data_IF_274020803212
#
_entry.id   IF_274020803212
#
_cell.length_a   1.000
_cell.length_b   1.000
_cell.length_c   1.000
_cell.angle_alpha   90.00
_cell.angle_beta   90.00
_cell.angle_gamma   90.00
#
_symmetry.space_group_name_H-M   'P 1'
#
loop_
_entity.id
_entity.type
_entity.pdbx_description
1 polymer ?
#
# COMPACT_ATOMS: atom_id res chain seq x y z
N UNK A 1 -21.53 -12.64 21.75
CA UNK A 1 -20.17 -13.30 21.51
C UNK A 1 -19.60 -13.49 20.31
N UNK A 2 -20.62 -13.80 19.44
CA UNK A 2 -20.18 -13.77 17.50
C UNK A 2 -19.38 -12.59 17.37
N UNK A 3 -19.97 -11.49 17.11
CA UNK A 3 -19.05 -9.97 17.12
C UNK A 3 -18.14 -9.73 17.47
N UNK A 4 -17.99 -9.91 19.00
CA UNK A 4 -16.46 -9.95 19.62
C UNK A 4 -15.07 -10.45 18.83
N UNK A 5 -15.90 -11.68 18.91
CA UNK A 5 -14.95 -12.83 17.91
C UNK A 5 -14.58 -11.91 16.45
N UNK A 6 -15.21 -11.43 15.60
CA UNK A 6 -15.00 -11.25 14.40
C UNK A 6 -13.94 -10.18 14.63
N UNK A 7 -14.31 -9.48 15.75
CA UNK A 7 -13.57 -7.93 15.30
C UNK A 7 -11.85 -8.07 16.21
N UNK A 8 -12.21 -8.98 17.16
CA UNK A 8 -10.66 -9.42 17.37
C UNK A 8 -9.90 -9.81 16.31
N UNK A 9 -10.46 -10.81 15.34
CA UNK A 9 -10.17 -11.78 14.28
C UNK A 9 -9.31 -10.29 13.18
N UNK A 10 -10.60 -9.51 13.02
CA UNK A 10 -9.91 -8.71 12.25
C UNK A 10 -8.92 -7.52 12.69
N UNK A 11 -8.75 -7.39 13.70
CA UNK A 11 -7.33 -6.41 14.37
C UNK A 11 -6.58 -7.48 13.94
N UNK A 12 -6.00 -8.49 14.55
CA UNK A 12 -5.41 -9.21 14.51
C UNK A 12 -5.01 -9.33 13.17
N UNK A 13 -5.84 -9.73 12.25
CA UNK A 13 -5.48 -9.92 10.83
C UNK A 13 -5.05 -8.54 10.22
N UNK A 14 -5.48 -7.05 10.56
CA UNK A 14 -5.27 -6.39 10.02
C UNK A 14 -3.60 -5.62 11.04
N UNK A 15 -2.63 -6.17 12.05
CA UNK A 15 -1.81 -5.76 12.62
C UNK A 15 -0.49 -6.47 11.89
N UNK A 16 -1.28 -8.11 11.35
CA UNK A 16 -0.07 -8.86 11.22
C UNK A 16 -0.14 -8.69 9.72
N UNK A 17 -0.77 -8.48 8.74
CA UNK A 17 -0.74 -7.74 7.70
C UNK A 17 0.34 -6.54 7.62
N UNK A 18 0.14 -5.93 8.59
CA UNK A 18 1.19 -4.76 8.65
C UNK A 18 2.70 -5.44 8.91
N UNK A 19 2.35 -5.92 9.88
CA UNK A 19 3.85 -7.06 10.32
C UNK A 19 4.30 -7.81 8.75
N UNK A 20 3.88 -8.22 8.29
CA UNK A 20 4.23 -8.79 6.54
C UNK A 20 4.56 -8.21 5.94
N UNK A 21 3.96 -6.69 5.64
CA UNK A 21 4.78 -5.70 4.85
C UNK A 21 6.35 -5.19 5.53
N UNK A 22 5.68 -4.75 6.75
CA UNK A 22 7.20 -4.71 6.75
C UNK A 22 8.43 -5.63 7.25
N UNK A 23 7.74 -6.95 7.36
CA UNK A 23 9.07 -8.08 7.18
C UNK A 23 9.39 -7.67 6.14
N UNK A 24 8.32 -7.54 4.82
CA UNK A 24 8.91 -8.12 3.21
C UNK A 24 9.75 -6.80 2.77
N UNK A 25 9.42 -5.60 3.77
CA UNK A 25 10.46 -4.61 3.13
C UNK A 25 11.99 -4.68 3.51
N UNK A 26 12.00 -5.12 4.99
CA UNK A 26 13.27 -5.29 5.39
C UNK A 26 13.68 -6.53 4.59
N UNK A 27 13.09 -7.32 4.75
CA UNK A 27 14.17 -8.80 3.47
C UNK A 27 14.27 -8.20 1.87
N UNK A 28 13.53 -6.97 1.47
CA UNK A 28 13.92 -6.39 -0.12
C UNK A 28 15.36 -5.78 0.27
N UNK A 29 15.04 -4.94 1.67
CA UNK A 29 17.05 -4.22 2.17
C UNK A 29 17.62 -5.07 2.21
N UNK A 30 17.26 -6.35 2.71
CA UNK A 30 18.45 -7.19 3.03
C UNK A 30 19.07 -8.03 1.36
N UNK A 31 18.02 -8.58 0.60
CA UNK A 31 18.28 -8.37 -0.78
C UNK A 31 19.26 -7.75 -1.00
N UNK A 32 19.25 -6.42 -1.54
CA UNK A 32 19.91 -5.71 -1.44
C UNK A 32 21.07 -5.07 -1.10
N UNK A 33 21.51 -5.11 0.56
CA UNK A 33 22.65 -5.30 0.86
C UNK A 33 23.53 -6.27 0.88
N UNK A 34 22.69 -7.81 0.56
CA UNK A 34 23.71 -8.90 0.92
C UNK A 34 23.38 -9.67 -0.07
N UNK A 35 23.40 -9.39 -1.63
CA UNK A 35 23.75 -9.70 -2.85
C UNK A 35 23.27 -8.92 -3.90
N UNK A 36 24.01 -9.63 -5.25
CA UNK A 36 23.50 -8.45 -6.27
C UNK A 36 22.34 -8.01 -6.83
N UNK A 37 21.57 -8.61 -6.02
CA UNK A 37 19.65 -8.39 -6.20
C UNK A 37 19.46 -6.82 -6.93
N UNK A 38 18.88 -6.61 -7.66
CA UNK A 38 18.64 -5.17 -8.11
C UNK A 38 17.47 -4.87 -8.03
N UNK A 39 16.75 -3.72 -7.50
CA UNK A 39 15.29 -3.28 -7.55
C UNK A 39 14.47 -4.07 -9.00
N UNK A 40 14.94 -3.73 -10.04
CA UNK A 40 14.18 -4.31 -11.42
C UNK A 40 13.92 -5.47 -11.23
N UNK A 41 15.03 -6.26 -10.75
CA UNK A 41 15.08 -7.99 -10.47
C UNK A 41 13.94 -8.34 -9.48
N UNK A 42 13.91 -7.83 -8.53
CA UNK A 42 13.13 -7.97 -7.43
C UNK A 42 11.35 -7.66 -7.87
N UNK A 43 11.49 -6.40 -8.55
CA UNK A 43 10.12 -5.81 -9.25
C UNK A 43 9.71 -6.99 -10.30
N UNK A 44 10.61 -7.34 -10.96
CA UNK A 44 10.09 -8.33 -12.56
C UNK A 44 10.04 -9.66 -11.83
N UNK A 45 10.51 -9.90 -10.67
CA UNK A 45 10.02 -11.78 -10.37
C UNK A 45 8.91 -12.03 -9.64
N UNK A 46 8.51 -10.46 -8.70
CA UNK A 46 8.17 -10.69 -7.60
C UNK A 46 6.32 -10.16 -8.38
N UNK A 47 6.26 -9.25 -9.15
CA UNK A 47 5.00 -9.03 -9.71
C UNK A 47 4.82 -10.36 -11.28
N UNK A 48 5.43 -11.16 -11.03
CA UNK A 48 4.89 -12.35 -12.35
C UNK A 48 4.53 -13.27 -11.24
N UNK A 49 5.74 -13.89 -10.28
CA UNK A 49 4.95 -14.99 -9.51
C UNK A 49 3.76 -14.71 -7.89
N UNK A 50 4.03 -13.11 -7.90
CA UNK A 50 2.48 -12.99 -7.15
C UNK A 50 1.31 -13.44 -7.72
N UNK A 51 1.39 -12.79 -9.57
CA UNK A 51 0.22 -12.29 -10.20
C UNK A 51 0.21 -13.51 -10.45
N UNK A 52 0.74 -15.03 -10.91
CA UNK A 52 0.68 -16.18 -11.25
C UNK A 52 -0.17 -17.02 -10.64
N UNK A 53 0.60 -16.50 -8.82
CA UNK A 53 -0.02 -17.32 -7.73
C UNK A 53 -1.38 -16.69 -7.42
N UNK A 54 -1.94 -15.65 -7.41
CA UNK A 54 -3.11 -15.18 -7.10
C UNK A 54 -4.27 -15.58 -8.33
N UNK A 55 -3.68 -15.45 -9.57
CA UNK A 55 -4.76 -15.27 -10.41
C UNK A 55 -5.30 -17.45 -10.43
N UNK A 56 -4.13 -18.01 -10.13
CA UNK A 56 -4.23 -19.81 -9.62
C UNK A 56 -4.96 -19.97 -9.04
N UNK A 57 -4.88 -18.77 -7.80
CA UNK A 57 -6.00 -19.45 -6.84
C UNK A 57 -7.60 -18.80 -6.90
N UNK A 58 -7.63 -17.49 -7.47
CA UNK A 58 -8.46 -17.50 -8.17
C UNK A 58 -9.55 -17.69 -9.21
N UNK A 59 -8.75 -18.56 -10.18
CA UNK A 59 -9.30 -19.61 -10.78
C UNK A 59 -9.99 -20.80 -10.59
N UNK A 60 -9.15 -21.03 -9.21
CA UNK A 60 -9.83 -22.44 -8.34
C UNK A 60 -11.21 -21.86 -7.78
N UNK A 61 -10.79 -20.61 -6.91
CA UNK A 61 -12.24 -19.84 -6.49
C UNK A 61 -13.26 -19.41 -6.45
N UNK A 62 -12.75 -18.79 -8.07
CA UNK A 62 -14.19 -18.21 -9.07
C UNK A 62 -13.80 -17.85 -10.20
N UNK A 63 -13.79 -19.19 -10.65
CA UNK A 63 -13.91 -19.28 -12.17
C UNK A 63 -14.26 -18.57 -12.84
N UNK A 64 -15.66 -17.93 -12.70
CA UNK A 64 -16.60 -17.54 -13.34
C UNK A 64 -16.26 -15.86 -13.12
N UNK A 65 -15.83 -15.11 -12.40
CA UNK A 65 -15.02 -14.23 -12.46
C UNK A 65 -14.06 -13.78 -12.97
N UNK A 66 -13.11 -14.91 -12.94
CA UNK A 66 -11.97 -15.30 -13.43
C UNK A 66 -12.61 -15.18 -14.97
N UNK A 67 -13.15 -15.84 -15.64
CA UNK A 67 -13.48 -16.23 -17.07
C UNK A 67 -14.20 -14.55 -17.71
N UNK A 68 -15.35 -14.16 -16.60
CA UNK A 68 -15.99 -12.72 -16.89
C UNK A 68 -14.42 -11.70 -17.12
N UNK A 69 -13.61 -11.63 -16.47
CA UNK A 69 -12.62 -10.39 -16.73
C UNK A 69 -11.70 -10.99 -17.37
N UNK A 70 -11.20 -11.75 -18.19
CA UNK A 70 -10.86 -12.25 -19.17
C UNK A 70 -11.08 -11.88 -20.72
N UNK A 71 -12.37 -12.18 -20.65
CA UNK A 71 -13.59 -11.60 -21.84
C UNK A 71 -13.88 -10.13 -21.98
N UNK A 72 -13.96 -9.34 -20.87
CA UNK A 72 -14.07 -7.91 -20.96
C UNK A 72 -12.76 -6.93 -21.23
N UNK A 73 -12.57 -6.50 -22.56
CA UNK A 73 -11.13 -5.95 -22.97
C UNK A 73 -11.45 -4.65 -22.25
N UNK A 74 -12.25 -3.88 -22.12
CA UNK A 74 -11.75 -2.48 -21.54
C UNK A 74 -11.85 -2.30 -20.00
N UNK A 75 -12.00 -3.95 -19.28
CA UNK A 75 -11.38 -3.60 -18.08
C UNK A 75 -10.19 -4.45 -18.13
N UNK A 76 -9.52 -5.52 -18.94
CA UNK A 76 -8.13 -5.91 -19.14
C UNK A 76 -7.27 -4.91 -19.39
N UNK A 77 -7.83 -3.98 -20.04
CA UNK A 77 -7.05 -2.54 -20.51
C UNK A 77 -6.85 -1.77 -19.40
N UNK A 78 -7.85 -1.25 -18.31
CA UNK A 78 -7.77 -0.97 -17.11
C UNK A 78 -7.02 -1.63 -16.14
N UNK A 79 -6.92 -3.36 -16.40
CA UNK A 79 -6.37 -3.92 -15.50
C UNK A 79 -4.77 -3.72 -16.00
N UNK A 80 -4.54 -3.78 -16.90
CA UNK A 80 -3.02 -3.35 -17.89
C UNK A 80 -2.57 -2.38 -16.95
N UNK A 81 -3.34 -0.74 -16.57
CA UNK A 81 -3.21 0.43 -16.68
C UNK A 81 -2.87 0.14 -15.12
N UNK A 82 -3.86 -0.44 -14.67
CA UNK A 82 -3.67 -0.37 -12.99
C UNK A 82 -2.36 -1.67 -12.47
N UNK A 83 -2.22 -2.38 -13.39
CA UNK A 83 -0.96 -3.08 -13.41
C UNK A 83 0.57 -2.74 -13.23
N UNK A 84 0.55 -1.76 -14.75
CA UNK A 84 2.16 -0.93 -15.33
C UNK A 84 2.17 0.06 -13.86
N UNK A 85 1.17 1.18 -13.96
CA UNK A 85 1.26 2.36 -13.21
C UNK A 85 1.05 2.38 -11.98
N UNK A 86 0.21 1.41 -11.35
CA UNK A 86 -0.20 1.08 -10.31
C UNK A 86 0.85 0.35 -9.18
N UNK A 87 0.29 -0.84 -9.97
CA UNK A 87 1.19 -2.00 -8.67
C UNK A 87 3.16 -2.33 -9.47
N UNK A 88 3.44 -2.18 -10.53
CA UNK A 88 4.37 -2.24 -11.10
C UNK A 88 5.13 -0.95 -10.75
N UNK A 89 4.45 0.11 -10.99
CA UNK A 89 4.94 1.33 -10.41
C UNK A 89 5.54 1.85 -9.08
N UNK A 90 4.23 0.96 -8.06
CA UNK A 90 4.72 1.40 -6.82
C UNK A 90 5.79 0.34 -6.40
N UNK A 91 5.78 -0.99 -6.83
CA UNK A 91 6.81 -1.66 -6.26
C UNK A 91 8.19 -1.48 -6.91
N UNK A 92 8.20 -0.60 -7.32
CA UNK A 92 9.26 -0.29 -8.24
C UNK A 92 9.99 0.53 -7.56
N UNK A 93 9.59 1.88 -7.08
CA UNK A 93 9.19 3.10 -6.67
C UNK A 93 10.32 2.89 -5.60
N UNK A 94 9.41 1.92 -4.78
CA UNK A 94 9.65 1.56 -3.48
C UNK A 94 10.61 1.00 -3.09
N UNK A 95 10.98 0.01 -3.48
CA UNK A 95 12.27 -1.05 -3.77
C UNK A 95 13.68 -0.16 -4.22
N UNK A 96 13.19 0.72 -5.15
CA UNK A 96 14.69 1.76 -5.29
C UNK A 96 14.86 2.79 -4.70
N UNK A 97 13.51 3.60 -3.62
CA UNK A 97 13.95 4.19 -2.12
C UNK A 97 14.32 3.03 -1.24
N UNK A 98 14.67 2.22 -1.02
CA UNK A 98 15.08 1.43 0.02
C UNK A 98 16.98 1.34 -0.45
N UNK A 99 17.25 1.00 -1.75
CA UNK A 99 18.17 1.60 -1.85
C UNK A 99 19.12 2.49 -1.66
N UNK A 100 18.28 3.15 -1.65
CA UNK A 100 18.57 4.80 -1.22
C UNK A 100 18.29 5.66 -0.01
N UNK A 101 17.94 4.30 0.77
CA UNK A 101 17.35 5.27 1.93
C UNK A 101 17.56 3.54 2.88
N UNK A 102 16.53 3.42 3.54
CA UNK A 102 16.16 1.79 4.07
C UNK A 102 14.30 1.78 4.19
N UNK A 103 14.04 0.78 4.81
CA UNK A 103 13.12 0.06 4.26
C UNK A 103 11.82 0.67 5.44
N UNK A 104 12.68 1.36 6.48
CA UNK A 104 11.46 2.01 7.25
C UNK A 104 11.38 3.33 7.14
N UNK A 105 12.39 4.23 7.14
CA UNK A 105 12.11 5.64 5.74
C UNK A 105 11.72 5.33 4.85
N UNK A 106 11.85 4.63 3.90
CA UNK A 106 10.91 4.55 2.56
C UNK A 106 9.41 4.05 3.05
N UNK A 107 9.18 3.28 4.00
CA UNK A 107 7.89 2.94 4.15
C UNK A 107 6.94 4.17 5.03
N UNK A 108 7.85 5.03 5.79
CA UNK A 108 7.33 6.12 6.36
C UNK A 108 6.90 7.31 5.30
N UNK A 109 7.77 7.65 4.51
CA UNK A 109 7.68 8.45 3.26
C UNK A 109 6.59 7.83 2.24
N UNK A 110 6.03 6.30 1.96
CA UNK A 110 5.02 5.93 1.45
C UNK A 110 3.61 6.57 2.04
N UNK A 111 3.69 6.41 3.42
CA UNK A 111 2.46 6.95 3.83
C UNK A 111 1.95 8.41 3.34
N UNK A 112 2.80 9.29 2.74
CA UNK A 112 2.12 10.23 2.50
C UNK A 112 1.61 10.31 1.19
N UNK A 113 1.25 9.01 0.64
CA UNK A 113 0.12 8.85 0.14
C UNK A 113 -1.85 9.29 0.24
N UNK A 114 -1.66 9.31 1.50
CA UNK A 114 -2.78 9.75 2.00
C UNK A 114 -2.95 11.69 1.95
N UNK A 115 -1.87 11.87 2.19
CA UNK A 115 -1.81 13.04 1.82
C UNK A 115 -2.16 13.65 0.28
N UNK A 116 -1.74 12.80 -0.71
CA UNK A 116 -1.87 13.15 -2.10
C UNK A 116 -3.46 12.72 -2.05
N UNK A 117 -4.03 11.52 -1.82
CA UNK A 117 -5.22 11.00 -1.72
C UNK A 117 -6.39 12.44 -1.26
N UNK A 118 -5.80 12.92 0.08
CA UNK A 118 -6.74 13.99 0.90
C UNK A 118 -6.98 15.36 -0.33
N UNK A 119 -5.02 15.35 -1.18
CA UNK A 119 -5.31 16.53 -2.19
C UNK A 119 -6.32 16.56 -3.50
N UNK A 120 -6.12 14.94 -3.82
CA UNK A 120 -6.86 15.08 -5.19
C UNK A 120 -8.26 14.54 -4.73
N UNK A 121 -8.75 14.66 -3.25
CA UNK A 121 -10.04 14.77 -3.10
C UNK A 121 -10.66 15.97 -3.07
N UNK A 122 -9.78 17.17 -2.11
CA UNK A 122 -10.17 17.96 -2.22
C UNK A 122 -10.34 18.84 -3.51
N UNK A 123 -9.55 18.49 -4.59
CA UNK A 123 -10.00 19.35 -5.77
C UNK A 123 -11.19 18.29 -6.76
N UNK A 124 -11.32 17.01 -6.57
CA UNK A 124 -12.75 16.49 -7.03
C UNK A 124 -14.07 17.19 -6.59
N UNK A 125 -14.11 17.40 -5.34
CA UNK A 125 -15.07 18.01 -4.49
C UNK A 125 -15.25 19.25 -4.73
N UNK A 126 -14.30 20.22 -5.10
CA UNK A 126 -13.90 21.45 -4.81
C UNK A 126 -14.02 22.15 -3.34
N UNK A 127 -13.42 21.29 -2.69
CA UNK A 127 -13.26 21.76 -0.88
C UNK A 127 -12.13 22.18 -0.38
N UNK A 128 -11.74 23.25 0.16
CA UNK A 128 -10.29 23.58 1.00
C UNK A 128 -10.74 22.30 1.94
N UNK A 129 -9.38 21.94 2.35
CA UNK A 129 -8.90 21.03 3.59
C UNK A 129 -9.44 21.74 4.73
N UNK A 130 -10.33 21.04 5.74
CA UNK A 130 -10.78 21.37 7.29
C UNK A 130 -9.55 21.91 7.72
N UNK A 131 -9.71 22.09 8.82
CA UNK A 131 -8.61 22.44 10.33
C UNK A 131 -7.98 21.74 10.30
N UNK A 132 -8.34 19.99 10.95
CA UNK A 132 -7.41 19.05 10.52
C UNK A 132 -6.58 18.77 9.50
N UNK A 133 -7.08 18.35 8.49
CA UNK A 133 -6.35 18.20 7.33
C UNK A 133 -5.49 19.04 7.01
N UNK A 134 -5.74 21.12 7.86
CA UNK A 134 -4.39 21.29 7.42
C UNK A 134 -3.47 21.33 8.03
N UNK A 135 -3.91 20.35 9.64
CA UNK A 135 -2.98 20.30 10.53
C UNK A 135 -2.42 19.12 10.48
N UNK A 136 -2.88 17.91 9.52
CA UNK A 136 -2.27 16.89 8.96
C UNK A 136 -1.17 17.04 7.66
N UNK A 137 -1.72 17.96 6.64
CA UNK A 137 -0.34 18.37 5.86
C UNK A 137 0.70 19.71 6.52
N UNK A 138 0.70 19.77 7.67
CA UNK A 138 1.37 20.46 8.74
C UNK A 138 2.69 19.48 8.85
N UNK A 139 2.07 18.31 9.43
CA UNK A 139 3.17 17.75 10.01
C UNK A 139 3.75 16.63 9.53
N UNK A 140 2.68 16.70 7.96
CA UNK A 140 3.51 15.47 6.46
C UNK A 140 4.56 16.17 5.90
N UNK A 141 4.44 17.77 5.84
CA UNK A 141 5.72 18.43 5.84
C UNK A 141 6.81 18.31 6.36
N UNK A 142 6.34 18.94 7.71
CA UNK A 142 7.88 19.08 8.99
C UNK A 142 8.11 17.41 8.92
N UNK A 143 7.20 16.37 8.95
CA UNK A 143 8.24 15.25 9.11
C UNK A 143 8.86 14.85 7.80
N UNK A 144 8.48 15.19 6.67
CA UNK A 144 9.30 15.01 5.62
C UNK A 144 10.45 15.61 5.37
N UNK A 145 10.08 16.77 5.93
CA UNK A 145 11.64 18.17 6.06
C UNK A 145 12.82 17.05 7.19
N UNK A 146 12.61 16.34 8.18
CA UNK A 146 13.35 16.17 9.35
C UNK A 146 13.36 15.09 8.83
N UNK A 147 12.79 13.91 8.28
CA UNK A 147 13.96 13.10 7.51
C UNK A 147 14.29 13.25 6.33
N UNK A 148 14.51 14.24 5.50
CA UNK A 148 14.98 14.81 4.52
C UNK A 148 16.38 15.17 4.89
N UNK A 149 16.41 16.09 6.03
CA UNK A 149 17.52 17.36 6.52
C UNK A 149 18.11 17.07 8.15
N UNK A 150 17.56 16.33 8.54
CA UNK A 150 18.09 15.95 9.97
C UNK A 150 17.76 17.05 10.68
N UNK A 151 17.02 18.07 10.59
CA UNK A 151 16.88 19.02 10.91
C UNK A 151 17.30 20.45 10.82
N UNK A 152 18.45 19.97 9.76
CA UNK A 152 19.33 20.86 9.36
C UNK A 152 18.65 21.80 7.86
N UNK A 153 18.80 23.30 7.69
CA UNK A 153 18.55 23.44 6.52
C UNK A 153 19.27 23.48 5.65
N UNK A 154 20.51 23.23 5.68
CA UNK A 154 21.89 23.64 4.66
C UNK A 154 21.96 22.22 4.54
N UNK A 155 21.74 20.95 4.90
CA UNK A 155 22.03 20.14 4.77
C UNK A 155 21.16 18.93 4.42
N UNK A 156 21.21 18.07 3.13
CA UNK A 156 20.67 17.10 3.28
C UNK A 156 20.72 15.48 4.06
N UNK A 157 20.37 15.10 4.29
CA UNK A 157 20.79 14.07 5.76
C UNK A 157 20.29 12.37 4.56
N UNK A 158 19.21 12.39 4.13
CA UNK A 158 18.86 11.75 2.91
C UNK A 158 19.19 11.82 1.41
N UNK A 159 19.77 11.06 0.75
CA UNK A 159 20.24 11.46 -0.82
C UNK A 159 18.81 12.23 -1.47
N UNK A 160 19.17 12.88 -2.27
CA UNK A 160 18.05 13.38 -2.95
C UNK A 160 17.56 12.71 -4.02
N UNK A 161 17.85 11.21 -4.35
CA UNK A 161 17.75 10.23 -5.37
C UNK A 161 16.69 9.33 -3.96
N UNK A 162 17.04 9.20 -2.83
CA UNK A 162 16.10 8.67 -1.82
C UNK A 162 15.21 9.50 -1.30
N UNK A 163 15.08 10.71 -1.70
CA UNK A 163 13.85 11.75 -1.48
C UNK A 163 12.73 11.51 -2.62
N UNK A 164 13.48 11.33 -4.03
CA UNK A 164 12.50 11.20 -4.87
C UNK A 164 12.03 10.14 -5.11
N UNK A 165 12.52 9.24 -4.81
CA UNK A 165 12.32 7.67 -4.84
C UNK A 165 11.32 7.43 -3.71
N UNK A 166 11.46 8.37 -2.77
CA UNK A 166 10.55 8.05 -1.68
C UNK A 166 9.22 8.64 -1.57
N UNK A 167 9.08 10.19 -1.97
CA UNK A 167 7.75 10.96 -2.78
C UNK A 167 7.34 9.82 -4.08
N UNK A 168 7.85 9.52 -4.83
CA UNK A 168 7.40 8.63 -6.29
C UNK A 168 6.77 7.33 -5.33
N UNK A 169 7.16 6.86 -4.49
CA UNK A 169 6.57 5.73 -3.77
C UNK A 169 5.05 6.30 -2.99
N UNK A 170 4.79 7.33 -3.08
CA UNK A 170 3.74 8.07 -2.60
C UNK A 170 2.69 8.05 -3.29
N UNK A 171 3.21 8.90 -4.49
CA UNK A 171 2.26 9.09 -5.31
C UNK A 171 1.85 8.04 -5.63
N UNK A 172 2.85 6.66 -6.50
CA UNK A 172 2.28 5.53 -7.05
C UNK A 172 1.69 4.64 -6.60
N UNK A 173 2.08 4.55 -4.87
CA UNK A 173 0.83 4.44 -4.05
C UNK A 173 -0.71 4.48 -3.90
N UNK A 174 -0.80 6.35 -4.21
CA UNK A 174 -2.28 7.06 -4.71
C UNK A 174 -2.54 6.29 -5.77
N UNK A 175 -1.70 6.25 -7.10
CA UNK A 175 -2.31 5.56 -8.09
C UNK A 175 -2.96 4.16 -7.82
N UNK A 176 -1.79 3.53 -7.69
CA UNK A 176 -2.59 2.07 -6.63
C UNK A 176 -3.63 2.04 -6.21
N UNK A 177 -3.88 2.81 -5.15
CA UNK A 177 -5.27 3.53 -4.62
C UNK A 177 -6.63 3.56 -5.23
N UNK A 178 -6.59 4.28 -6.29
CA UNK A 178 -7.53 5.27 -7.28
C UNK A 178 -7.68 4.43 -8.43
N UNK A 179 -6.36 4.03 -8.75
CA UNK A 179 -7.12 3.69 -10.29
C UNK A 179 -8.17 2.27 -10.35
N UNK A 180 -7.89 0.96 -9.40
CA UNK A 180 -8.70 -0.09 -9.16
C UNK A 180 -9.68 0.07 -8.55
N UNK A 181 -10.07 1.28 -7.88
CA UNK A 181 -11.94 1.52 -7.60
C UNK A 181 -13.08 1.02 -8.44
N UNK A 182 -12.96 1.23 -9.88
CA UNK A 182 -14.05 0.91 -10.78
C UNK A 182 -13.95 -0.93 -10.82
N UNK A 183 -12.68 -1.40 -10.61
CA UNK A 183 -12.45 -2.97 -11.07
C UNK A 183 -13.18 -3.80 -9.41
N UNK A 184 -12.72 -2.71 -8.64
CA UNK A 184 -13.02 -3.77 -7.17
C UNK A 184 -14.14 -3.37 -6.68
N UNK A 185 -15.30 -2.71 -7.21
CA UNK A 185 -16.82 -2.78 -7.28
C UNK A 185 -17.45 -3.96 -8.11
N UNK A 186 -16.76 -4.37 -9.25
CA UNK A 186 -16.99 -5.50 -9.88
C UNK A 186 -16.88 -7.05 -9.85
N UNK A 187 -15.21 -7.19 -9.43
CA UNK A 187 -14.35 -8.06 -8.93
C UNK A 187 -13.57 -8.56 -7.68
N UNK A 188 -13.13 -9.78 -6.68
CA UNK A 188 -12.76 -9.83 -5.61
C UNK A 188 -11.17 -8.52 -5.54
N UNK A 189 -10.69 -8.61 -5.29
CA UNK A 189 -9.41 -7.66 -4.87
C UNK A 189 -7.88 -8.86 -4.93
N UNK A 190 -8.33 -10.07 -5.09
CA UNK A 190 -7.68 -11.22 -5.14
C UNK A 190 -7.27 -10.78 -6.60
N UNK A 191 -8.76 -11.51 -7.57
CA UNK A 191 -8.34 -10.92 -8.80
C UNK A 191 -7.97 -9.99 -9.47
N UNK A 192 -8.43 -8.46 -9.23
CA UNK A 192 -7.87 -7.20 -9.49
C UNK A 192 -6.46 -7.14 -9.58
N UNK A 193 -5.57 -7.77 -8.13
CA UNK A 193 -4.85 -7.48 -8.15
C UNK A 193 -3.62 -8.98 -8.83
N UNK A 194 -3.89 -10.01 -9.03
CA UNK A 194 -3.63 -10.59 -9.33
C UNK A 194 -3.63 -10.39 -11.02
N UNK A 195 -4.97 -10.01 -11.87
CA UNK A 195 -4.33 -9.43 -13.10
C UNK A 195 -3.42 -7.90 -13.06
N UNK A 196 -3.57 -7.57 -12.52
CA UNK A 196 -2.67 -6.75 -12.19
C UNK A 196 -0.87 -6.67 -12.10
N UNK A 197 -0.99 -7.54 -11.25
CA UNK A 197 0.18 -8.06 -11.06
C UNK A 197 0.86 -9.22 -12.45
N UNK A 198 0.37 -10.03 -13.04
CA UNK A 198 0.71 -10.62 -13.77
C UNK A 198 0.91 -9.34 -15.04
N UNK A 199 -0.30 -8.85 -15.59
CA UNK A 199 -0.35 -7.69 -17.19
C UNK A 199 0.95 -7.04 -16.89
N UNK A 200 0.91 -6.39 -15.80
CA UNK A 200 1.88 -5.22 -15.43
C UNK A 200 3.39 -5.88 -15.21
N UNK A 201 3.42 -6.87 -14.77
CA UNK A 201 4.46 -7.96 -14.67
C UNK A 201 5.30 -8.45 -15.74
N UNK A 202 4.35 -8.84 -16.85
CA UNK A 202 4.01 -9.39 -17.74
C UNK A 202 5.26 -8.24 -19.13
N UNK A 203 4.19 -7.11 -18.92
CA UNK A 203 4.79 -5.64 -19.57
C UNK A 203 6.00 -5.07 -19.38
N UNK A 204 6.07 -5.23 -18.52
CA UNK A 204 7.54 -4.72 -17.52
C UNK A 204 8.69 -5.75 -17.97
N UNK A 205 8.78 -7.06 -17.75
CA UNK A 205 9.58 -7.82 -18.04
C UNK A 205 10.25 -7.74 -19.78
N UNK A 206 8.65 -7.44 -20.58
CA UNK A 206 9.10 -7.35 -21.98
C UNK A 206 9.58 -6.26 -21.95
N UNK A 207 9.29 -4.87 -21.21
CA UNK A 207 9.68 -3.87 -22.00
C UNK A 207 11.07 -3.37 -21.84
N UNK A 208 11.77 -3.62 -20.35
CA UNK A 208 13.05 -4.21 -19.91
C UNK A 208 13.89 -5.56 -20.11
N UNK A 209 13.67 -6.03 -20.77
CA UNK A 209 14.10 -7.33 -21.50
C UNK A 209 14.80 -8.11 -20.25
N UNK A 210 14.15 -8.47 -19.13
CA UNK A 210 14.27 -8.91 -18.28
C UNK A 210 15.35 -10.34 -18.21
N UNK A 211 15.14 -10.99 -19.74
CA UNK A 211 15.68 -11.99 -19.70
C UNK A 211 17.22 -11.54 -19.76
N UNK A 212 17.63 -10.44 -19.66
CA UNK A 212 18.68 -9.56 -20.15
C UNK A 212 19.65 -9.50 -18.72
N UNK A 213 18.91 -9.10 -17.66
CA UNK A 213 19.20 -9.01 -16.63
C UNK A 213 19.93 -10.56 -15.62
N UNK A 214 20.63 -9.92 -15.12
CA UNK A 214 21.48 -11.38 -14.66
C UNK A 214 20.85 -11.94 -12.96
N UNK A 215 20.20 -12.51 -13.16
CA UNK A 215 19.88 -13.11 -12.44
C UNK A 215 20.24 -14.60 -11.80
N UNK A 216 21.53 -14.99 -12.50
CA UNK A 216 22.54 -16.03 -11.75
C UNK A 216 23.49 -15.23 -11.21
N UNK A 217 23.09 -13.78 -10.98
CA UNK A 217 24.69 -13.76 -9.98
C UNK A 217 23.99 -13.27 -8.87
N UNK A 218 23.01 -13.46 -8.67
CA UNK A 218 22.00 -13.23 -7.21
C UNK A 218 22.20 -14.47 -6.70
N UNK A 219 23.01 -14.22 -5.48
CA UNK A 219 22.91 -15.46 -4.12
C UNK A 219 21.90 -16.40 -3.72
N UNK A 220 21.97 -17.49 -3.40
CA UNK A 220 21.16 -18.37 -2.54
C UNK A 220 20.37 -17.54 -1.94
N UNK A 221 20.90 -16.71 -0.78
CA UNK A 221 20.55 -15.81 0.12
C UNK A 221 19.51 -14.68 -0.20
N UNK A 222 19.92 -14.05 -1.68
CA UNK A 222 19.38 -13.29 -2.62
C UNK A 222 17.93 -13.20 -2.58
N UNK A 223 18.24 -14.64 -3.38
CA UNK A 223 17.11 -15.21 -4.17
C UNK A 223 15.63 -15.73 -2.77
N UNK A 224 16.19 -16.40 -1.31
CA UNK A 224 15.27 -16.28 -0.27
C UNK A 224 15.25 -15.68 0.17
N UNK A 225 15.44 -14.33 -0.11
CA UNK A 225 15.05 -13.20 0.62
C UNK A 225 14.01 -12.34 -0.64
N UNK A 226 14.13 -12.55 -1.64
CA UNK A 226 13.22 -12.07 -2.63
C UNK A 226 11.79 -13.56 -2.76
N UNK A 227 12.07 -14.72 -2.80
CA UNK A 227 11.09 -15.62 -2.43
C UNK A 227 9.83 -15.23 -0.90
N UNK A 228 10.94 -14.58 0.08
CA UNK A 228 10.47 -13.89 1.17
C UNK A 228 9.50 -13.23 1.11
N UNK A 229 9.82 -11.90 0.28
CA UNK A 229 8.90 -10.31 -0.04
C UNK A 229 7.86 -11.20 -0.63
N UNK A 230 7.65 -12.35 -2.05
CA UNK A 230 6.71 -12.45 -2.67
C UNK A 230 5.48 -13.07 -1.53
N UNK A 231 6.45 -14.31 -0.54
CA UNK A 231 5.08 -14.78 0.25
C UNK A 231 4.56 -13.63 1.70
N UNK A 232 5.98 -13.17 1.60
CA UNK A 232 5.06 -12.06 2.77
C UNK A 232 4.39 -10.76 2.94
N UNK A 233 5.70 -10.04 1.70
CA UNK A 233 4.55 -8.73 1.23
C UNK A 233 3.55 -9.19 0.23
N UNK A 234 3.47 -9.98 -0.70
CA UNK A 234 2.64 -9.82 -1.78
C UNK A 234 1.42 -10.79 -1.36
N UNK A 235 1.34 -12.02 -0.78
CA UNK A 235 0.37 -13.09 -0.96
C UNK A 235 0.16 -12.98 1.01
N UNK A 236 0.86 -12.73 1.72
CA UNK A 236 0.11 -12.98 3.31
C UNK A 236 -0.39 -11.57 3.75
N UNK A 237 0.81 -10.47 3.58
CA UNK A 237 0.35 -9.53 4.07
C UNK A 237 -1.08 -9.14 3.19
N UNK A 238 -1.13 -9.29 2.07
CA UNK A 238 -2.61 -8.68 1.05
C UNK A 238 -3.45 -9.21 1.56
N UNK A 239 -3.50 -10.62 2.20
CA UNK A 239 -4.49 -11.53 1.98
C UNK A 239 -5.13 -10.82 3.60
N UNK A 240 -4.28 -10.92 4.63
CA UNK A 240 -4.13 -10.85 6.33
C UNK A 240 -5.08 -8.92 6.02
N UNK A 241 -4.33 -8.22 5.43
CA UNK A 241 -4.63 -6.78 5.52
C UNK A 241 -6.31 -6.48 4.95
N UNK A 242 -6.67 -7.54 3.84
CA UNK A 242 -8.19 -7.15 3.30
C UNK A 242 -8.73 -8.22 4.42
N UNK A 243 -8.67 -9.14 5.00
CA UNK A 243 -9.40 -9.68 5.96
C UNK A 243 -9.76 -8.91 7.03
N UNK A 244 -9.06 -8.44 7.60
CA UNK A 244 -8.98 -6.92 8.27
C UNK A 244 -9.79 -5.66 8.08
N UNK A 245 -9.72 -5.22 6.49
CA UNK A 245 -10.67 -5.01 6.50
C UNK A 245 -12.37 -4.94 6.25
N UNK A 246 -12.18 -6.74 5.76
CA UNK A 246 -13.45 -6.84 5.79
C UNK A 246 -14.09 -7.10 7.15
N UNK A 247 -14.42 -7.53 8.51
CA UNK A 247 -13.94 -7.92 9.73
C UNK A 247 -14.18 -6.51 10.47
N UNK A 248 -13.29 -5.34 10.30
CA UNK A 248 -13.17 -3.93 11.06
C UNK A 248 -14.00 -2.98 10.54
N UNK A 249 -13.59 -2.99 8.95
CA UNK A 249 -13.76 -1.59 8.28
C UNK A 249 -12.53 -1.08 7.61
N UNK A 250 -12.04 -0.33 6.62
CA UNK A 250 -10.81 -0.09 6.17
C UNK A 250 -9.97 1.18 6.97
N UNK A 251 -11.28 1.75 7.40
CA UNK A 251 -10.66 3.02 8.37
C UNK A 251 -9.53 2.07 9.54
N UNK A 252 -9.80 1.50 10.30
CA UNK A 252 -9.43 0.92 11.55
C UNK A 252 -8.36 -0.07 10.89
N UNK A 253 -8.22 -0.61 9.92
CA UNK A 253 -7.48 -2.03 9.18
C UNK A 253 -6.37 -0.71 9.03
N UNK A 254 -6.40 0.52 8.34
CA UNK A 254 -5.53 1.09 7.95
C UNK A 254 -4.83 1.94 9.07
N UNK A 255 -5.43 2.04 10.12
CA UNK A 255 -4.70 2.65 11.18
C UNK A 255 -3.69 1.52 11.85
N UNK A 256 -4.42 0.34 11.80
CA UNK A 256 -3.47 -0.61 12.44
C UNK A 256 -2.55 -1.32 11.64
N UNK A 257 -2.25 -0.97 10.23
CA UNK A 257 -1.24 -1.38 9.14
C UNK A 257 -0.29 0.12 9.79
N UNK A 258 -0.37 0.85 10.81
CA UNK A 258 1.54 1.58 11.01
C UNK A 258 2.23 0.75 11.80
N UNK A 259 1.65 -0.10 11.76
CA UNK A 259 2.90 -1.66 12.30
C UNK A 259 3.44 -2.23 11.50
N UNK A 260 3.80 -1.54 10.20
CA UNK A 260 4.76 -2.03 9.04
C UNK A 260 5.56 -1.02 9.12
N UNK A 261 5.70 0.53 9.27
CA UNK A 261 7.07 1.09 9.28
C UNK A 261 7.85 0.87 10.67
N UNK A 262 6.67 0.43 11.78
CA UNK A 262 7.03 0.10 13.13
C UNK A 262 8.17 -0.63 13.32
N UNK A 263 7.86 -2.39 12.64
CA UNK A 263 8.10 -3.03 12.34
C UNK A 263 9.45 -3.23 11.52
N UNK A 264 9.29 -2.86 10.23
CA UNK A 264 10.60 -2.63 9.35
C UNK A 264 11.64 -2.18 10.45
N UNK A 265 11.42 -0.63 10.30
CA UNK A 265 12.55 0.30 11.92
C UNK A 265 12.97 -0.91 12.42
N UNK A 266 12.62 -1.32 13.36
CA UNK A 266 13.01 -2.84 14.84
C UNK A 266 13.50 -3.94 13.95
N UNK A 267 13.37 -4.28 12.46
CA UNK A 267 13.88 -4.77 11.82
C UNK A 267 15.17 -4.91 11.56
N UNK A 268 15.01 -3.70 11.03
CA UNK A 268 15.96 -2.61 10.66
C UNK A 268 17.34 -2.65 11.22
N UNK A 269 16.74 -2.61 12.65
CA UNK A 269 17.74 -1.97 13.35
C UNK A 269 18.36 -3.23 14.31
N UNK A 270 17.57 -3.88 14.34
CA UNK A 270 17.91 -5.67 14.94
C UNK A 270 18.90 -6.38 14.06
N UNK A 271 18.66 -6.65 12.69
CA UNK A 271 18.89 -7.48 11.94
C UNK A 271 20.40 -6.83 10.69
N UNK A 272 19.49 -5.39 10.45
CA UNK A 272 20.71 -4.94 9.24
C UNK A 272 21.66 -3.79 9.98
N UNK A 273 21.37 -3.27 11.56
CA UNK A 273 21.97 -2.36 11.98
C UNK A 273 21.94 -0.95 11.73
N UNK A 274 20.83 -0.62 11.08
CA UNK A 274 20.47 0.40 10.59
C UNK A 274 20.12 1.61 12.13
N UNK A 275 20.74 2.35 11.99
CA UNK A 275 20.89 3.33 12.87
C UNK A 275 19.68 4.82 12.59
N UNK A 276 18.92 4.96 13.57
CA UNK A 276 18.06 5.92 13.76
C UNK A 276 18.68 7.23 14.64
N UNK A 277 18.64 8.31 13.48
CA UNK A 277 19.06 9.43 14.45
C UNK A 277 17.75 9.79 15.64
N UNK A 278 17.71 10.52 16.39
CA UNK A 278 16.51 11.60 17.56
C UNK A 278 15.74 12.31 16.50
N UNK A 279 16.22 12.99 15.38
CA UNK A 279 15.23 13.79 14.35
C UNK A 279 14.81 12.97 13.09
N UNK A 280 14.98 11.48 13.17
CA UNK A 280 14.48 10.79 12.04
C UNK A 280 13.25 9.92 13.15
N UNK A 281 13.66 9.73 14.19
CA UNK A 281 12.23 9.39 15.43
C UNK A 281 10.99 9.99 15.48
N UNK A 282 11.61 11.50 15.01
CA UNK A 282 10.60 13.08 15.52
C UNK A 282 9.71 12.73 13.92
N UNK A 283 11.07 12.72 12.85
CA UNK A 283 10.09 13.04 11.63
C UNK A 283 9.11 11.52 11.42
N UNK A 284 9.22 10.53 11.98
CA UNK A 284 8.50 9.07 11.97
C UNK A 284 7.07 9.75 13.09
N UNK A 285 7.20 9.84 14.50
CA UNK A 285 6.47 10.55 14.97
C UNK A 285 5.15 11.62 14.02
N UNK A 286 5.84 12.92 13.35
CA UNK A 286 5.16 13.68 12.66
C UNK A 286 4.60 13.04 11.64
N UNK A 287 4.54 12.20 10.64
CA UNK A 287 4.28 11.44 10.03
C UNK A 287 3.04 10.12 10.34
N UNK A 288 3.46 9.57 11.31
CA UNK A 288 2.10 8.78 12.14
C UNK A 288 1.28 9.65 12.51
N UNK A 289 1.36 10.91 13.51
CA UNK A 289 0.22 11.77 13.50
C UNK A 289 -0.32 12.25 12.17
N UNK A 290 -0.05 12.30 11.35
CA UNK A 290 -0.65 12.76 9.84
C UNK A 290 -1.24 11.68 9.36
N UNK A 291 -0.88 10.11 9.91
CA UNK A 291 -1.47 9.36 9.16
C UNK A 291 -2.94 9.17 10.13
N UNK A 292 -2.92 9.77 11.64
CA UNK A 292 -3.70 9.24 12.46
C UNK A 292 -4.94 10.41 12.13
N UNK A 293 -4.50 11.72 11.36
CA UNK A 293 -4.97 12.75 11.77
C UNK A 293 -6.10 12.04 10.33
N UNK A 294 -5.61 11.87 9.80
CA UNK A 294 -6.31 11.69 8.03
C UNK A 294 -7.14 10.35 8.55
N UNK A 295 -7.12 9.44 9.00
CA UNK A 295 -7.38 7.98 8.94
C UNK A 295 -8.58 7.89 9.82
N UNK A 296 -9.14 8.90 10.89
CA UNK A 296 -9.98 8.69 11.82
C UNK A 296 -11.00 9.77 11.47
N UNK A 297 -12.34 9.14 11.10
CA UNK A 297 -13.25 9.53 10.81
C UNK A 297 -13.69 11.12 11.48
N UNK A 298 -13.80 12.15 10.60
CA UNK A 298 -14.30 13.22 10.90
C UNK A 298 -15.67 13.14 11.92
N UNK A 299 -15.92 13.06 13.05
CA UNK A 299 -17.43 13.63 13.49
C UNK A 299 -18.60 14.85 12.62
N UNK A 300 -19.05 14.20 11.67
CA UNK A 300 -19.87 15.13 11.19
C UNK A 300 -21.25 15.84 12.14
N UNK A 301 -20.75 17.13 12.40
CA UNK A 301 -21.62 17.59 13.59
C UNK A 301 -23.36 18.00 12.84
N UNK A 302 -22.96 17.72 11.62
CA UNK A 302 -24.19 17.97 10.79
C UNK A 302 -25.29 16.97 10.49
N UNK A 303 -25.74 15.93 10.80
CA UNK A 303 -26.71 15.12 11.08
C UNK A 303 -27.65 15.18 12.36
N UNK A 304 -26.89 16.20 13.37
CA UNK A 304 -28.17 16.45 14.32
C UNK A 304 -29.32 16.95 13.95
N UNK A 305 -29.49 17.56 12.75
CA UNK A 305 -30.71 18.59 12.53
C UNK A 305 -31.84 18.40 11.61
N UNK A 306 -31.27 17.07 11.06
CA UNK A 306 -32.64 16.33 9.62
C UNK A 306 -32.89 14.79 10.15
N UNK A 307 -34.36 14.84 10.86
CA UNK A 307 -34.82 13.50 10.68
C UNK A 307 -36.51 14.72 9.93
N UNK A 308 -36.55 14.87 9.01
CA UNK A 308 -37.65 14.53 8.33
C UNK A 308 -38.31 12.91 8.55
N UNK A 309 -39.41 13.03 9.46
CA UNK A 309 -40.10 12.04 9.27
C UNK A 309 -41.21 11.69 8.32
N UNK A 310 -40.97 10.81 7.48
CA UNK A 310 -41.69 10.58 6.15
C UNK A 310 -42.89 9.65 7.04
N UNK A 311 -43.64 9.82 7.35
CA UNK A 311 -44.91 8.83 7.25
C UNK A 311 -45.07 7.86 6.24
N UNK A 312 -44.20 7.02 5.78
CA UNK A 312 -45.36 6.22 4.73
C UNK A 312 -46.10 5.22 5.17
N UNK A 313 -47.23 5.78 4.81
CA UNK A 313 -48.37 5.20 4.99
C UNK A 313 -48.42 3.72 3.79
N UNK A 314 -49.30 2.76 4.65
CA UNK A 314 -48.87 1.40 3.16
C UNK A 314 -50.24 1.65 2.39
N UNK A 315 -50.10 1.14 1.22
CA UNK A 315 -51.20 1.07 0.60
C UNK A 315 -52.69 0.08 0.81
N UNK A 316 -53.71 0.38 1.24
CA UNK A 316 -54.68 -0.42 1.13
C UNK A 316 -54.76 -1.28 0.13
N UNK A 317 -54.65 -2.44 0.21
CA UNK A 317 -55.02 -3.70 -0.57
C UNK A 317 -57.06 -3.48 -1.07
N UNK A 318 -57.32 -3.12 -1.71
CA UNK A 318 -58.81 -3.72 -2.00
C UNK A 318 -58.54 -4.93 -2.94
N UNK A 319 -59.70 -6.01 -2.48
CA UNK A 319 -59.77 -6.88 -2.64
C UNK A 319 -61.51 -6.60 -4.08
N UNK A 320 -60.85 -7.16 -5.10
CA UNK A 320 -62.30 -8.07 -6.09
C UNK A 320 -61.50 -8.60 -7.07
#
# INVERSE_FOLDING_TARGET
>A
METSSHTLRGVLCAILGGVCWGVSGTLSEYAFTHSTATPLELTCFRTVAAGVILLTWSFFHNRAQFLEALHDKRALLRLLIYGVVGLVGSQYAYTTAIVYSNAATTTVLQNLNLVFILIITCIQLRKAPNLREWTALFFAIAGTWLLATGGDFHHLVLSPQGLFWGIATAITVTLYTIIPKPLLARWSNVLVSGYGMLLGGITTNLAVRSWRLDFASVSATGWLAMCGVVVTGSLMATTLYLRGVADIGPVKASLLAITEPVVAAILGMLWLGTRFTRTDLLGFAFIFVTIWLLSVPAKDHREAGRHPHLHLHPPHKKLR
#
